data_IF_407177122065
#
_entry.id   IF_407177122065
#
_cell.length_a   1.000
_cell.length_b   1.000
_cell.length_c   1.000
_cell.angle_alpha   90.00
_cell.angle_beta   90.00
_cell.angle_gamma   90.00
#
_symmetry.space_group_name_H-M   'P 1'
#
loop_
_entity.id
_entity.type
_entity.pdbx_description
1 polymer ?
#
# COMPACT_ATOMS: atom_id res chain seq x y z
N UNK A 1 7.22 2.87 -23.19
CA UNK A 1 8.08 3.40 -22.90
C UNK A 1 7.38 3.86 -21.40
N UNK A 2 7.72 3.37 -20.31
CA UNK A 2 7.37 3.41 -18.68
C UNK A 2 8.78 4.00 -18.25
N UNK A 3 8.76 5.02 -17.74
CA UNK A 3 9.94 6.03 -16.91
C UNK A 3 9.44 6.07 -15.52
N UNK A 4 10.28 5.45 -14.49
CA UNK A 4 10.20 5.74 -13.45
C UNK A 4 10.83 6.41 -12.18
N UNK A 5 10.74 7.52 -11.81
CA UNK A 5 11.95 8.63 -11.69
C UNK A 5 11.60 8.12 -9.80
N UNK A 6 12.50 7.66 -8.95
CA UNK A 6 12.83 7.82 -8.03
C UNK A 6 13.46 9.59 -7.42
N UNK A 7 12.75 10.09 -6.49
CA UNK A 7 12.75 11.39 -5.84
C UNK A 7 13.58 11.07 -4.48
N UNK A 8 14.47 11.53 -4.30
CA UNK A 8 14.75 11.45 -2.57
C UNK A 8 14.11 12.86 -1.42
N UNK A 9 14.18 12.58 -0.68
CA UNK A 9 13.62 14.41 0.11
C UNK A 9 13.95 15.26 -0.61
N UNK A 10 12.48 16.38 -0.42
CA UNK A 10 13.12 17.09 -1.27
C UNK A 10 11.55 18.19 -0.74
N UNK A 11 11.50 19.38 -0.95
CA UNK A 11 10.13 19.74 -0.83
C UNK A 11 9.34 20.31 -2.40
N UNK A 12 10.41 20.51 -3.23
CA UNK A 12 9.39 20.91 -4.55
C UNK A 12 10.34 19.82 -5.79
N UNK A 13 9.20 19.41 -6.61
CA UNK A 13 9.37 19.16 -7.46
C UNK A 13 9.05 19.60 -9.03
N UNK A 14 9.41 20.24 -10.11
CA UNK A 14 9.83 20.99 -11.30
C UNK A 14 10.04 20.03 -12.39
N UNK A 15 8.71 20.31 -13.11
CA UNK A 15 8.16 19.49 -14.51
C UNK A 15 8.06 20.11 -15.40
N UNK A 16 8.51 19.88 -16.92
CA UNK A 16 8.52 20.75 -18.07
C UNK A 16 8.76 19.90 -19.27
N UNK A 17 6.87 20.33 -19.78
CA UNK A 17 6.74 19.10 -21.04
C UNK A 17 7.23 19.94 -22.39
N UNK A 18 7.47 18.38 -22.95
CA UNK A 18 7.69 19.72 -24.25
C UNK A 18 6.27 19.64 -25.03
N UNK A 19 6.49 19.93 -26.82
CA UNK A 19 5.52 19.98 -27.55
C UNK A 19 4.42 19.33 -27.61
N UNK A 20 4.60 18.18 -27.36
CA UNK A 20 3.36 17.20 -27.54
C UNK A 20 2.93 17.27 -25.88
N UNK A 21 3.18 17.84 -24.99
CA UNK A 21 2.51 17.77 -23.62
C UNK A 21 3.51 16.23 -23.07
N UNK A 22 3.02 16.42 -21.28
CA UNK A 22 2.79 15.10 -20.96
C UNK A 22 2.15 14.48 -19.88
N UNK A 23 1.51 13.52 -19.28
CA UNK A 23 1.39 12.84 -18.77
C UNK A 23 2.07 11.96 -17.95
N UNK A 24 2.21 12.86 -16.58
CA UNK A 24 2.41 11.64 -15.29
C UNK A 24 1.48 11.22 -14.16
N UNK A 25 1.97 10.85 -13.07
CA UNK A 25 1.27 10.74 -11.94
C UNK A 25 2.76 10.78 -10.90
N UNK A 26 2.01 11.95 -9.80
CA UNK A 26 3.08 12.19 -8.90
C UNK A 26 2.46 11.54 -7.79
N UNK A 27 3.27 10.17 -7.15
CA UNK A 27 2.98 9.58 -6.01
C UNK A 27 3.72 9.95 -4.77
N UNK A 28 3.37 10.50 -3.52
CA UNK A 28 3.77 10.97 -2.45
C UNK A 28 3.25 10.37 -1.22
N UNK A 29 4.20 10.27 0.27
CA UNK A 29 3.55 9.93 1.14
C UNK A 29 4.49 9.90 2.20
N UNK A 30 3.96 9.85 3.80
CA UNK A 30 4.87 9.81 4.95
C UNK A 30 5.08 8.16 4.72
N UNK A 31 6.73 8.08 4.90
CA UNK A 31 7.05 6.54 5.20
C UNK A 31 6.16 5.87 6.48
N UNK A 32 5.54 4.52 6.45
CA UNK A 32 5.35 4.49 7.54
C UNK A 32 6.26 3.28 8.65
N UNK A 33 7.34 3.39 7.86
CA UNK A 33 8.16 3.03 9.48
C UNK A 33 7.93 1.66 9.97
N UNK A 34 7.37 0.75 9.28
CA UNK A 34 7.35 -0.81 9.74
C UNK A 34 7.78 -1.36 8.78
N UNK A 35 8.66 -2.68 9.47
CA UNK A 35 8.31 -3.76 8.25
C UNK A 35 7.68 -4.00 7.47
N UNK A 36 8.03 -4.50 6.65
CA UNK A 36 6.83 -5.17 5.58
C UNK A 36 7.38 -6.51 4.98
N UNK A 37 6.73 -7.24 5.01
CA UNK A 37 6.39 -9.10 4.65
C UNK A 37 5.27 -8.80 3.62
N UNK A 38 5.91 -9.38 2.25
CA UNK A 38 4.97 -9.48 0.91
C UNK A 38 4.97 -10.69 0.16
N UNK A 39 3.72 -11.43 0.04
CA UNK A 39 3.75 -12.44 -1.01
C UNK A 39 2.46 -11.93 -1.89
N UNK A 40 2.63 -12.30 -2.97
CA UNK A 40 1.55 -12.34 -4.07
C UNK A 40 0.46 -11.35 -3.38
N UNK A 41 -0.65 -11.54 -3.54
CA UNK A 41 -1.45 -10.11 -2.58
C UNK A 41 -1.78 -9.91 -1.64
N UNK A 42 -0.77 -10.01 -0.90
CA UNK A 42 -1.15 -10.12 0.87
C UNK A 42 0.55 -9.41 1.10
N UNK A 43 -0.32 -8.11 2.07
CA UNK A 43 1.22 -7.42 2.18
C UNK A 43 0.84 -7.05 4.34
N UNK A 44 1.42 -7.91 4.74
CA UNK A 44 1.52 -7.55 6.64
C UNK A 44 2.83 -7.16 6.93
N UNK A 45 3.36 -6.93 8.56
CA UNK A 45 4.31 -6.50 8.42
C UNK A 45 5.31 -7.40 8.99
N UNK A 46 4.86 -8.80 9.16
CA UNK A 46 6.47 -9.74 9.74
C UNK A 46 5.74 -11.29 8.94
N UNK A 47 6.39 -12.30 8.94
CA UNK A 47 6.61 -13.18 7.76
C UNK A 47 5.99 -14.22 8.78
N UNK A 48 5.18 -13.99 10.42
CA UNK A 48 4.25 -14.63 10.42
C UNK A 48 2.93 -14.88 10.18
N UNK A 49 2.59 -13.27 9.99
CA UNK A 49 1.16 -12.76 9.92
C UNK A 49 1.06 -13.23 8.54
N UNK A 50 2.12 -13.05 7.80
CA UNK A 50 2.07 -13.43 6.36
C UNK A 50 1.58 -14.87 5.73
N UNK A 51 2.20 -15.92 6.63
CA UNK A 51 2.02 -16.96 6.80
C UNK A 51 0.63 -17.82 7.04
N UNK A 52 0.07 -16.68 8.50
CA UNK A 52 -1.07 -16.76 9.00
C UNK A 52 -2.10 -16.44 8.24
N UNK A 53 -1.89 -15.18 7.22
CA UNK A 53 -2.89 -14.68 6.44
C UNK A 53 -2.79 -15.72 4.82
N UNK A 54 -1.92 -16.66 4.52
CA UNK A 54 -2.15 -17.39 3.54
C UNK A 54 -3.21 -18.49 4.68
N UNK A 55 -2.95 -18.96 5.02
CA UNK A 55 -4.08 -20.11 5.77
C UNK A 55 -5.24 -19.97 5.90
N UNK A 56 -5.32 -18.95 6.39
CA UNK A 56 -6.46 -18.12 6.49
C UNK A 56 -7.91 -17.85 5.62
N UNK A 57 -6.85 -17.32 3.91
CA UNK A 57 -7.25 -17.20 3.08
C UNK A 57 -7.31 -18.63 2.08
N UNK A 58 -6.75 -19.76 2.24
CA UNK A 58 -7.08 -21.06 2.00
C UNK A 58 -7.97 -21.70 2.35
N UNK A 59 -8.69 -21.17 4.13
CA UNK A 59 -9.54 -22.02 4.64
C UNK A 59 -10.78 -21.01 4.72
N UNK A 60 -10.52 -20.08 3.42
CA UNK A 60 -11.52 -18.75 3.55
C UNK A 60 -12.38 -17.93 4.77
N UNK A 61 -11.47 -17.57 5.71
CA UNK A 61 -11.39 -16.94 6.44
C UNK A 61 -10.73 -15.39 6.69
N UNK A 62 -9.93 -15.38 6.22
CA UNK A 62 -9.22 -14.38 5.82
C UNK A 62 -9.90 -12.92 5.97
N UNK A 63 -11.24 -12.86 5.72
CA UNK A 63 -12.37 -11.48 6.17
C UNK A 63 -12.75 -11.61 6.93
N UNK A 64 -12.25 -11.07 8.36
CA UNK A 64 -12.86 -10.84 9.89
C UNK A 64 -14.13 -9.95 9.56
N UNK A 65 -15.36 -10.62 9.11
CA UNK A 65 -16.24 -9.02 9.41
C UNK A 65 -16.40 -8.28 10.38
N UNK A 66 -16.74 -6.70 9.85
CA UNK A 66 -17.05 -5.67 11.07
C UNK A 66 -18.20 -5.88 12.08
N UNK A 67 -18.14 -7.04 12.58
CA UNK A 67 -19.76 -7.86 13.29
C UNK A 67 -18.63 -7.61 14.64
N UNK A 68 -18.53 -6.51 15.38
CA UNK A 68 -18.39 -5.75 16.96
C UNK A 68 -18.45 -4.94 17.36
N UNK A 69 -19.16 -3.68 16.39
CA UNK A 69 -19.15 -2.20 16.71
C UNK A 69 -20.29 -1.57 16.49
N UNK A 70 -21.44 -2.41 17.00
CA UNK A 70 -22.67 -1.85 17.27
C UNK A 70 -22.60 -2.39 18.89
N UNK A 71 -22.52 -1.84 19.97
CA UNK A 71 -22.80 -1.53 20.88
C UNK A 71 -23.20 0.21 21.12
N UNK A 72 -24.71 0.36 20.86
CA UNK A 72 -25.27 0.40 21.91
C UNK A 72 -24.35 1.32 22.88
N UNK A 73 -24.87 3.13 22.65
CA UNK A 73 -24.05 3.91 24.08
C UNK A 73 -24.23 5.79 23.47
N UNK A 74 -25.52 5.83 23.53
CA UNK A 74 -26.39 6.95 23.62
C UNK A 74 -25.92 7.13 22.13
#
# INVERSE_FOLDING_TARGET
NRSLVLFDRGDEVVVQAGEDGIRFLLVSGQPIQEPVAWYGPIVMNTQNELREAFQELERGTFLKGEASRTGSGI
#
